data_IF_100396235890
#
_entry.id   IF_100396235890
#
_cell.length_a   1.000
_cell.length_b   1.000
_cell.length_c   1.000
_cell.angle_alpha   90.00
_cell.angle_beta   90.00
_cell.angle_gamma   90.00
#
_symmetry.space_group_name_H-M   'P 1'
#
loop_
_entity.id
_entity.type
_entity.pdbx_description
1 polymer ?
#
# COMPACT_ATOMS: atom_id res chain seq x y z
N UNK A 1 8.70 -10.39 -7.21
CA UNK A 1 8.60 -11.85 -7.60
C UNK A 1 9.58 -12.72 -7.15
N UNK A 2 10.91 -12.55 -7.20
CA UNK A 2 12.19 -13.46 -6.56
C UNK A 2 11.48 -13.54 -5.35
N UNK A 3 11.00 -12.85 -4.22
CA UNK A 3 10.77 -13.25 -3.10
C UNK A 3 9.77 -14.40 -3.11
N UNK A 4 8.88 -14.62 -3.82
CA UNK A 4 8.45 -15.74 -4.10
C UNK A 4 8.57 -16.69 -4.91
N UNK A 5 9.68 -16.83 -5.23
CA UNK A 5 10.63 -18.16 -5.98
C UNK A 5 11.87 -18.52 -4.44
N UNK A 6 11.86 -17.65 -3.51
CA UNK A 6 12.69 -18.15 -2.22
C UNK A 6 13.80 -16.99 -2.46
N UNK A 7 13.94 -16.36 -3.44
CA UNK A 7 14.98 -15.30 -3.39
C UNK A 7 15.18 -14.09 -2.91
N UNK A 8 16.22 -13.39 -3.13
CA UNK A 8 16.60 -12.25 -2.81
C UNK A 8 16.19 -12.11 -0.82
N UNK A 9 16.01 -10.96 -0.86
CA UNK A 9 15.80 -10.11 0.71
C UNK A 9 13.78 -9.73 0.88
N UNK A 10 13.50 -10.01 2.50
CA UNK A 10 12.44 -9.73 2.64
C UNK A 10 11.93 -8.92 4.42
N UNK A 11 11.46 -7.99 4.54
CA UNK A 11 10.99 -7.94 5.72
C UNK A 11 10.67 -8.90 6.57
N UNK A 12 10.92 -10.23 7.03
CA UNK A 12 9.93 -10.76 7.71
C UNK A 12 10.23 -10.49 9.60
N UNK A 13 9.00 -10.42 10.75
CA UNK A 13 8.72 -9.69 11.77
C UNK A 13 10.24 -9.12 12.08
N UNK A 14 9.90 -8.11 11.33
CA UNK A 14 10.80 -6.92 11.59
C UNK A 14 12.07 -6.24 11.49
N UNK A 15 12.75 -7.49 10.56
CA UNK A 15 13.83 -7.96 10.45
C UNK A 15 14.09 -8.20 8.84
N UNK A 16 15.40 -7.28 8.09
CA UNK A 16 15.28 -7.94 6.49
C UNK A 16 16.07 -9.61 6.57
N UNK A 17 15.87 -10.44 6.15
CA UNK A 17 16.26 -11.34 5.84
C UNK A 17 16.25 -12.29 4.68
N UNK A 18 16.70 -13.31 4.20
CA UNK A 18 16.74 -13.90 3.02
C UNK A 18 15.24 -14.59 2.81
N UNK A 19 14.50 -14.31 1.64
CA UNK A 19 13.42 -15.08 1.36
C UNK A 19 13.20 -16.15 1.71
N UNK A 20 14.21 -17.15 1.39
CA UNK A 20 14.01 -18.84 1.91
C UNK A 20 13.60 -18.94 3.44
N UNK A 21 14.21 -17.98 4.06
CA UNK A 21 13.93 -18.32 5.66
C UNK A 21 12.57 -18.16 5.87
N UNK A 22 12.01 -16.75 5.48
CA UNK A 22 10.89 -16.54 5.44
C UNK A 22 9.68 -17.50 5.28
N UNK A 23 9.62 -17.96 4.21
CA UNK A 23 8.90 -18.99 3.71
C UNK A 23 8.91 -20.08 4.84
N UNK A 24 10.57 -20.51 4.78
CA UNK A 24 10.79 -22.14 5.52
C UNK A 24 10.37 -21.94 6.82
N UNK A 25 9.84 -20.73 7.76
CA UNK A 25 9.30 -20.40 8.94
C UNK A 25 7.86 -20.46 8.76
N UNK A 26 7.55 -19.73 7.88
CA UNK A 26 5.59 -20.30 7.48
C UNK A 26 5.35 -21.51 6.67
N UNK A 27 6.35 -22.47 6.43
CA UNK A 27 6.03 -23.74 6.02
C UNK A 27 5.63 -23.79 4.67
N UNK A 28 5.72 -22.62 3.82
CA UNK A 28 5.27 -22.14 2.41
C UNK A 28 6.92 -22.79 1.85
N UNK A 29 6.20 -23.33 -0.17
CA UNK A 29 7.59 -23.42 -1.08
C UNK A 29 7.88 -22.38 -1.84
N UNK A 30 8.57 -22.50 -1.87
CA UNK A 30 8.98 -20.91 -3.20
C UNK A 30 8.02 -21.88 -4.22
N UNK A 31 7.67 -20.97 -5.54
CA UNK A 31 6.81 -21.11 -6.54
C UNK A 31 7.63 -21.42 -7.37
N UNK A 32 7.48 -22.33 -8.20
CA UNK A 32 8.15 -22.47 -9.51
C UNK A 32 7.42 -21.78 -10.96
N UNK A 33 8.15 -21.13 -11.75
CA UNK A 33 7.09 -20.36 -12.59
C UNK A 33 7.94 -21.09 -13.88
N UNK A 34 6.70 -21.33 -14.98
CA UNK A 34 6.49 -21.90 -16.32
C UNK A 34 6.46 -20.14 -16.97
N UNK A 35 6.55 -20.39 -18.31
CA UNK A 35 6.99 -19.79 -19.45
C UNK A 35 5.85 -18.55 -19.88
N UNK A 36 6.43 -17.69 -19.38
CA UNK A 36 5.91 -16.42 -19.36
C UNK A 36 5.23 -16.20 -17.72
N UNK A 37 5.15 -16.63 -17.14
CA UNK A 37 4.46 -16.32 -15.47
C UNK A 37 5.21 -15.53 -15.14
N UNK A 38 6.95 -15.16 -15.11
CA UNK A 38 7.38 -14.55 -14.50
C UNK A 38 7.24 -12.78 -15.32
N UNK A 39 7.35 -12.94 -16.62
CA UNK A 39 6.23 -11.86 -17.16
C UNK A 39 4.96 -11.12 -16.81
N UNK A 40 3.83 -12.26 -16.47
CA UNK A 40 2.36 -11.91 -15.73
C UNK A 40 3.00 -11.02 -14.29
N UNK A 41 4.10 -11.43 -13.52
CA UNK A 41 3.86 -11.30 -12.20
C UNK A 41 4.41 -10.25 -11.99
N UNK A 42 5.27 -9.25 -13.00
CA UNK A 42 6.09 -7.97 -12.77
C UNK A 42 5.23 -7.15 -14.03
N UNK A 43 4.55 -7.47 -14.65
CA UNK A 43 3.85 -6.67 -16.03
C UNK A 43 2.78 -6.12 -15.70
N UNK A 44 2.28 -5.45 -14.61
CA UNK A 44 1.34 -4.44 -14.29
C UNK A 44 1.01 -3.41 -13.23
N UNK A 45 0.05 -2.42 -13.24
CA UNK A 45 0.40 -1.31 -12.76
C UNK A 45 0.36 -1.83 -10.99
N UNK A 46 0.00 -2.73 -10.33
CA UNK A 46 -0.41 -3.20 -9.10
C UNK A 46 0.52 -2.44 -8.15
N UNK A 47 1.32 -2.02 -8.26
CA UNK A 47 2.43 -1.42 -7.24
C UNK A 47 1.79 0.11 -7.25
N UNK A 48 1.68 0.88 -8.25
CA UNK A 48 1.73 2.29 -8.51
C UNK A 48 -0.09 2.27 -7.87
N UNK A 49 -1.28 1.34 -8.45
CA UNK A 49 -2.24 1.31 -7.88
C UNK A 49 -2.43 1.27 -6.82
N UNK A 50 -1.97 0.34 -5.74
CA UNK A 50 -1.91 0.07 -4.87
C UNK A 50 -1.87 1.52 -4.01
N UNK A 51 -0.53 2.33 -4.40
CA UNK A 51 -0.13 3.37 -3.50
C UNK A 51 -0.92 4.28 -3.89
N UNK A 52 -1.88 4.63 -4.90
CA UNK A 52 -3.07 5.54 -5.22
C UNK A 52 -3.91 5.15 -4.40
N UNK A 53 -4.48 3.79 -4.42
CA UNK A 53 -5.95 3.76 -3.63
C UNK A 53 -5.25 3.63 -2.04
N UNK A 54 -4.21 3.76 -1.36
CA UNK A 54 -4.24 4.23 -0.06
C UNK A 54 -4.24 5.74 0.09
N UNK A 55 -3.68 6.26 -0.76
CA UNK A 55 -3.61 7.88 -1.27
C UNK A 55 -4.42 8.67 -1.10
N UNK A 56 -5.61 7.77 -1.94
CA UNK A 56 -6.94 8.06 -1.84
C UNK A 56 -7.91 7.91 -0.94
N UNK A 57 -7.81 6.82 0.06
CA UNK A 57 -8.61 7.02 0.99
C UNK A 57 -7.82 7.83 1.96
N UNK A 58 -6.53 8.18 2.15
CA UNK A 58 -6.03 9.30 3.07
C UNK A 58 -6.18 10.26 2.83
N UNK A 59 -6.66 10.74 1.62
CA UNK A 59 -6.67 12.22 1.02
C UNK A 59 -8.80 12.48 1.03
N UNK A 60 -9.74 11.35 1.30
CA UNK A 60 -10.73 11.44 1.12
C UNK A 60 -11.25 11.88 2.96
N UNK A 61 -10.56 10.95 3.68
CA UNK A 61 -10.48 11.67 5.25
C UNK A 61 -10.06 12.84 5.31
N UNK A 62 -8.76 13.19 4.82
CA UNK A 62 -8.35 14.73 5.02
C UNK A 62 -9.27 15.49 4.30
N UNK A 63 -9.56 15.25 3.62
CA UNK A 63 -10.92 16.15 2.93
C UNK A 63 -11.86 16.52 3.95
N UNK A 64 -12.60 15.42 4.42
CA UNK A 64 -13.75 15.61 5.57
C UNK A 64 -13.47 16.74 6.78
N UNK A 65 -11.78 15.87 7.14
CA UNK A 65 -11.33 16.56 8.06
C UNK A 65 -11.47 18.27 7.84
N UNK A 66 -10.63 18.84 6.83
CA UNK A 66 -10.40 20.06 6.22
C UNK A 66 -12.13 20.42 6.22
N UNK A 67 -13.07 20.33 5.44
CA UNK A 67 -14.44 20.67 5.85
C UNK A 67 -15.05 20.96 6.66
N UNK A 68 -14.56 20.37 8.10
CA UNK A 68 -15.15 19.98 9.84
C UNK A 68 -14.27 21.16 10.35
N UNK A 69 -13.29 21.91 10.03
CA UNK A 69 -11.96 22.45 10.18
C UNK A 69 -12.46 23.96 9.48
N UNK A 70 -12.62 24.11 7.93
CA UNK A 70 -13.27 25.14 7.69
C UNK A 70 -14.86 25.67 8.09
N UNK A 71 -15.88 24.98 8.45
CA UNK A 71 -17.51 25.28 9.40
C UNK A 71 -16.88 25.35 10.41
N UNK A 72 -16.09 24.71 11.55
CA UNK A 72 -15.58 25.64 12.66
C UNK A 72 -14.83 26.94 12.85
N UNK A 73 -14.28 27.19 11.91
CA UNK A 73 -13.35 28.82 11.31
C UNK A 73 -14.39 29.64 11.10
N UNK A 74 -15.72 29.11 10.24
CA UNK A 74 -16.66 30.08 9.78
C UNK A 74 -17.72 30.48 10.76
N UNK A 75 -17.88 29.41 11.93
CA UNK A 75 -18.43 30.02 13.08
C UNK A 75 -17.49 30.55 14.11
N UNK A 76 -16.64 30.07 14.23
CA UNK A 76 -15.55 31.45 15.47
C UNK A 76 -15.55 31.96 15.03
N UNK A 77 -15.71 32.47 13.57
CA UNK A 77 -15.50 34.16 13.02
C UNK A 77 -16.49 34.65 12.54
N UNK A 78 -17.74 34.31 13.13
CA UNK A 78 -18.88 34.61 12.65
C UNK A 78 -19.27 35.14 11.35
N UNK A 79 -18.63 34.09 9.99
CA UNK A 79 -18.63 34.37 8.75
C UNK A 79 -19.90 34.67 8.07
N UNK A 80 -20.29 34.98 6.89
CA UNK A 80 -21.30 35.57 6.17
C UNK A 80 -21.54 34.13 5.76
N UNK A 81 -22.98 33.54 6.03
CA UNK A 81 -23.53 32.57 4.83
C UNK A 81 -24.32 32.56 3.77
N UNK A 82 -24.68 33.46 3.16
CA UNK A 82 -25.32 34.02 2.09
C UNK A 82 -24.50 34.49 1.24
N UNK A 83 -23.06 34.32 1.48
CA UNK A 83 -22.27 34.83 0.58
C UNK A 83 -22.11 33.69 -1.20
#
# INVERSE_FOLDING_TARGET
ALVLLGEGEVFYKGKRVHAMVALTEEGLEPIELEAKEGLALINGTQAMTAQGVLSYIEAEATAYQAELIASMTIEGLQGIIDA
#
